data_IF_894856131346
#
_entry.id   IF_894856131346
#
_cell.length_a   1.000
_cell.length_b   1.000
_cell.length_c   1.000
_cell.angle_alpha   90.00
_cell.angle_beta   90.00
_cell.angle_gamma   90.00
#
_symmetry.space_group_name_H-M   'P 1'
#
loop_
_entity.id
_entity.type
_entity.pdbx_description
1 polymer ?
#
# COMPACT_ATOMS: atom_id res chain seq x y z
N UNK A 1 15.92 -6.11 -11.31
CA UNK A 1 15.04 -5.31 -10.78
C UNK A 1 13.65 -5.25 -11.97
N UNK A 2 12.88 -4.74 -11.42
CA UNK A 2 11.11 -5.02 -12.39
C UNK A 2 10.80 -3.55 -12.77
N UNK A 3 9.58 -3.75 -13.30
CA UNK A 3 9.33 -2.26 -14.13
C UNK A 3 7.92 -1.54 -13.05
N UNK A 4 7.49 -2.34 -12.65
CA UNK A 4 6.19 -2.44 -11.98
C UNK A 4 5.99 -3.25 -10.49
N UNK A 5 4.57 -2.61 -9.63
CA UNK A 5 4.98 -3.35 -8.16
C UNK A 5 3.02 -3.30 -8.32
N UNK A 6 2.86 -4.49 -7.31
CA UNK A 6 1.49 -4.81 -6.81
C UNK A 6 1.17 -3.98 -6.33
N UNK A 7 2.01 -3.23 -5.06
CA UNK A 7 1.86 -2.04 -4.27
C UNK A 7 2.17 -0.86 -4.80
N UNK A 8 1.40 0.10 -5.62
CA UNK A 8 1.41 1.53 -5.18
C UNK A 8 1.90 2.16 -4.37
N UNK A 9 0.72 2.45 -3.55
CA UNK A 9 0.59 2.94 -2.72
C UNK A 9 2.05 2.58 -1.78
N UNK A 10 2.54 1.75 -1.75
CA UNK A 10 3.91 1.55 -0.98
C UNK A 10 5.16 3.12 -1.49
N UNK A 11 4.68 3.38 -2.82
CA UNK A 11 5.36 4.48 -4.12
C UNK A 11 4.89 5.60 -3.27
N UNK A 12 3.51 5.81 -3.73
CA UNK A 12 3.07 6.97 -4.00
C UNK A 12 2.70 7.27 -2.30
N UNK A 13 3.15 6.85 -1.22
CA UNK A 13 2.99 7.10 0.21
C UNK A 13 3.88 6.70 1.16
N UNK A 14 4.28 5.38 0.58
CA UNK A 14 5.53 5.01 1.32
C UNK A 14 6.62 5.39 1.33
N UNK A 15 7.79 4.97 1.33
CA UNK A 15 9.59 5.15 1.00
C UNK A 15 10.27 4.08 0.03
N UNK A 16 9.21 3.33 -0.92
CA UNK A 16 9.68 2.45 -1.38
C UNK A 16 9.78 3.29 -2.83
N UNK A 17 11.05 3.10 -3.67
CA UNK A 17 11.33 3.56 -5.05
C UNK A 17 11.50 3.04 -5.95
N UNK A 18 10.44 2.41 -7.37
CA UNK A 18 10.51 2.20 -8.29
C UNK A 18 11.56 2.22 -9.02
N UNK A 19 12.62 1.97 -9.68
CA UNK A 19 14.19 2.34 -10.31
C UNK A 19 13.74 1.75 -11.82
N UNK A 20 12.74 0.88 -11.90
CA UNK A 20 12.44 0.34 -13.02
C UNK A 20 14.17 -0.80 -13.48
N UNK A 21 14.56 -1.16 -14.63
CA UNK A 21 15.20 -2.54 -15.03
C UNK A 21 16.88 -1.84 -15.35
N UNK A 22 16.66 -0.85 -15.44
CA UNK A 22 18.42 -0.07 -15.88
C UNK A 22 18.60 0.16 -14.64
N UNK A 23 20.51 -0.56 -14.81
CA UNK A 23 20.97 -0.46 -13.62
C UNK A 23 21.37 0.94 -13.14
N UNK A 24 21.53 1.84 -14.60
CA UNK A 24 22.44 2.95 -14.25
C UNK A 24 21.14 3.97 -13.31
N UNK A 25 20.11 3.67 -12.89
CA UNK A 25 19.21 3.95 -12.32
C UNK A 25 19.89 4.21 -10.55
N UNK A 26 20.39 2.89 -10.22
CA UNK A 26 20.94 2.43 -8.71
C UNK A 26 22.06 3.15 -8.03
N UNK A 27 22.79 3.71 -9.09
CA UNK A 27 23.50 5.41 -8.52
C UNK A 27 22.94 6.38 -8.01
N UNK A 28 22.21 7.08 -9.24
CA UNK A 28 21.53 8.33 -8.66
C UNK A 28 20.61 8.23 -7.13
N UNK A 29 19.90 6.85 -7.61
CA UNK A 29 19.05 6.49 -6.01
C UNK A 29 19.58 6.30 -4.63
N UNK A 30 20.63 5.70 -4.50
CA UNK A 30 21.97 5.53 -3.37
C UNK A 30 22.33 7.04 -3.20
N UNK A 31 23.27 8.07 -4.22
CA UNK A 31 23.37 9.52 -3.99
C UNK A 31 22.37 10.54 -3.26
N UNK A 32 20.63 9.98 -3.53
CA UNK A 32 19.87 11.20 -3.19
C UNK A 32 19.37 10.25 -1.52
N UNK A 33 19.66 8.90 -1.20
CA UNK A 33 19.81 7.95 0.19
C UNK A 33 20.79 8.65 1.24
N UNK A 34 21.85 8.83 0.32
CA UNK A 34 23.32 9.19 1.50
C UNK A 34 23.07 10.58 2.12
N UNK A 35 22.21 11.94 0.80
CA UNK A 35 22.11 12.66 0.94
C UNK A 35 21.55 13.25 2.23
N UNK A 36 20.31 12.54 2.53
CA UNK A 36 19.42 12.25 3.55
C UNK A 36 18.15 12.81 2.91
N UNK A 37 18.14 13.06 1.41
CA UNK A 37 17.02 13.33 0.69
C UNK A 37 16.04 12.71 0.07
N UNK A 38 15.79 11.15 0.75
CA UNK A 38 15.24 10.07 0.30
C UNK A 38 13.49 10.91 0.71
N UNK A 39 12.39 10.04 0.37
CA UNK A 39 11.34 10.40 0.50
C UNK A 39 10.63 10.00 1.87
N UNK A 40 9.98 10.59 2.42
CA UNK A 40 9.36 10.83 3.98
C UNK A 40 8.33 9.68 3.75
N UNK A 41 8.17 8.75 4.18
CA UNK A 41 6.39 7.77 4.47
C UNK A 41 5.42 8.36 4.87
N UNK A 42 4.14 7.77 4.83
CA UNK A 42 3.39 7.65 5.81
C UNK A 42 2.38 6.36 5.56
N UNK A 43 1.96 6.15 6.67
CA UNK A 43 0.79 4.59 6.89
C UNK A 43 -0.01 5.04 5.86
N UNK A 44 -0.18 3.80 4.75
CA UNK A 44 -1.55 3.80 3.69
C UNK A 44 -2.66 3.56 4.63
N UNK A 45 -3.73 4.18 4.25
CA UNK A 45 -5.27 4.30 4.62
C UNK A 45 -5.04 3.07 4.92
N UNK A 46 -6.29 2.28 6.30
CA UNK A 46 -6.63 1.29 6.87
C UNK A 46 -5.72 0.34 7.12
N UNK A 47 -4.30 0.73 6.52
CA UNK A 47 -3.11 -0.22 7.78
C UNK A 47 -2.25 0.13 8.84
N UNK A 48 -4.07 -0.17 9.56
CA UNK A 48 -4.22 0.12 11.07
C UNK A 48 -3.89 -1.93 11.72
N UNK A 49 -4.26 -2.60 10.70
CA UNK A 49 -3.81 -3.88 11.70
C UNK A 49 -5.51 -4.39 11.68
N UNK A 50 -6.31 -3.59 11.48
CA UNK A 50 -7.92 -4.09 12.03
C UNK A 50 -9.01 -4.67 10.66
N UNK A 51 -7.92 -5.42 9.68
CA UNK A 51 -9.13 -5.87 8.48
C UNK A 51 -9.61 -6.68 8.88
N UNK A 52 -9.79 -7.68 10.20
CA UNK A 52 -10.29 -9.06 10.25
C UNK A 52 -11.84 -8.19 10.97
N UNK A 53 -11.42 -7.54 11.76
CA UNK A 53 -13.01 -7.08 12.65
C UNK A 53 -13.67 -6.31 11.49
N UNK A 54 -13.39 -5.24 10.59
CA UNK A 54 -14.05 -4.62 9.32
C UNK A 54 -14.83 -5.71 8.68
N UNK A 55 -14.08 -6.64 8.30
CA UNK A 55 -14.38 -8.00 7.48
C UNK A 55 -15.78 -8.59 7.99
N UNK A 56 -15.06 -8.59 9.28
CA UNK A 56 -16.73 -9.41 9.92
C UNK A 56 -17.77 -8.84 10.17
N UNK A 57 -17.23 -7.28 10.37
CA UNK A 57 -18.76 -6.32 10.61
C UNK A 57 -19.52 -6.35 9.11
N UNK A 58 -19.16 -5.79 8.25
CA UNK A 58 -19.60 -6.17 6.86
C UNK A 58 -20.11 -7.38 6.26
N UNK A 59 -19.35 -8.32 7.19
CA UNK A 59 -20.50 -9.95 6.37
C UNK A 59 -21.55 -9.73 7.30
N UNK A 60 -21.55 -9.48 9.27
CA UNK A 60 -22.90 -9.38 9.77
C UNK A 60 -23.93 -8.35 9.25
N UNK A 61 -23.41 -7.63 8.42
CA UNK A 61 -24.27 -6.50 8.04
C UNK A 61 -24.57 -6.68 6.86
N UNK A 62 -24.04 -7.52 6.11
CA UNK A 62 -24.40 -7.86 4.43
C UNK A 62 -25.64 -9.60 4.91
N UNK A 63 -25.34 -9.89 6.01
CA UNK A 63 -25.97 -11.74 6.50
C UNK A 63 -27.61 -10.62 6.73
N UNK A 64 -27.67 -9.44 7.55
CA UNK A 64 -28.87 -9.00 8.06
C UNK A 64 -29.76 -8.30 7.18
N UNK A 65 -28.91 -7.36 6.18
CA UNK A 65 -29.70 -6.72 5.17
C UNK A 65 -30.15 -7.79 4.38
N UNK A 66 -29.41 -9.06 4.04
CA UNK A 66 -30.52 -9.95 3.23
C UNK A 66 -31.53 -11.12 3.87
N UNK A 67 -31.52 -10.75 5.14
CA UNK A 67 -32.75 -11.76 6.12
C UNK A 67 -33.76 -10.99 6.06
N UNK A 68 -33.86 -9.12 5.61
CA UNK A 68 -34.21 -8.48 5.86
C UNK A 68 -35.44 -8.56 4.05
N UNK A 69 -35.05 -9.03 2.98
CA UNK A 69 -35.56 -8.55 1.65
C UNK A 69 -36.27 -10.24 1.83
N UNK A 70 -35.96 -11.20 2.75
CA UNK A 70 -37.00 -12.51 2.74
C UNK A 70 -37.14 -12.95 3.91
N UNK A 71 -38.66 -12.48 4.31
CA UNK A 71 -39.55 -13.17 5.64
C UNK A 71 -39.65 -14.57 5.12
#
# INVERSE_FOLDING_TARGET
LRQNTERPETIAMGTNELLGTDPRAVGPALDKLFAGQWKTGRIPPLWDGKTAERIVSHLIQFMNDKKIVHP
#
